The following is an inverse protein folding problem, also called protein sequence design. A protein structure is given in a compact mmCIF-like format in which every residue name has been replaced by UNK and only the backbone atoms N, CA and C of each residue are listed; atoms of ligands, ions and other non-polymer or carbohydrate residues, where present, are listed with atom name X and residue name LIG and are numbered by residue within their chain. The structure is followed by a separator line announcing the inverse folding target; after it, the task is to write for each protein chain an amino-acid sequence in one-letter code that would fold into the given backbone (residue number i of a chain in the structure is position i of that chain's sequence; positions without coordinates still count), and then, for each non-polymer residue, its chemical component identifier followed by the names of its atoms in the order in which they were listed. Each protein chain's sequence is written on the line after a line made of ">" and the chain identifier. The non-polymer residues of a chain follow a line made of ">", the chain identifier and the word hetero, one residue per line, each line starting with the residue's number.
data_IF_834871540816
#
_entry.id   IF_834871540816
#
_cell.length_a   1.000
_cell.length_b   1.000
_cell.length_c   1.000
_cell.angle_alpha   90.00
_cell.angle_beta   90.00
_cell.angle_gamma   90.00
#
_symmetry.space_group_name_H-M   'P 1'
#
loop_
_entity.id
_entity.type
_entity.pdbx_description
1 polymer ?
#
# COMPACT_ATOMS: atom_id res chain seq x y z
N UNK A 1 -3.12 13.99 -17.65
CA UNK A 1 -2.03 12.69 -16.91
C UNK A 1 -0.60 13.94 -17.02
N UNK A 2 -0.40 14.58 -18.40
CA UNK A 2 1.01 15.33 -18.30
C UNK A 2 1.13 16.35 -17.59
N UNK A 3 0.01 17.05 -16.84
CA UNK A 3 0.06 18.08 -16.21
C UNK A 3 0.31 17.80 -14.45
N UNK A 4 -0.13 15.78 -14.22
CA UNK A 4 0.07 15.38 -13.13
C UNK A 4 1.83 15.08 -13.29
N UNK A 5 2.23 14.83 -14.19
CA UNK A 5 3.51 13.57 -14.43
C UNK A 5 4.57 15.39 -14.50
N UNK A 6 4.17 16.51 -15.24
CA UNK A 6 5.01 17.73 -14.68
C UNK A 6 4.97 17.81 -13.07
N UNK A 7 4.24 18.09 -12.46
CA UNK A 7 4.24 18.26 -11.19
C UNK A 7 4.77 16.82 -10.19
N UNK A 8 4.19 15.97 -10.85
CA UNK A 8 5.59 14.84 -10.17
C UNK A 8 6.94 14.65 -10.26
N UNK A 9 7.68 15.94 -11.32
CA UNK A 9 8.77 16.33 -11.31
C UNK A 9 9.06 15.26 -12.25
N UNK A 10 8.57 14.11 -13.20
CA UNK A 10 8.94 12.93 -13.84
C UNK A 10 8.87 11.78 -12.97
N UNK A 11 8.43 11.74 -11.51
CA UNK A 11 8.49 10.59 -10.97
C UNK A 11 7.42 9.78 -11.03
N UNK A 12 7.58 8.36 -10.12
CA UNK A 12 6.23 8.03 -10.47
C UNK A 12 5.09 8.27 -9.86
N UNK A 13 3.73 8.35 -9.86
CA UNK A 13 2.37 8.28 -9.16
C UNK A 13 1.84 7.80 -8.83
N UNK A 14 0.84 7.95 -7.53
CA UNK A 14 0.10 6.71 -7.34
C UNK A 14 -1.13 7.96 -7.63
N UNK A 15 -2.64 7.61 -7.94
CA UNK A 15 -3.90 8.19 -8.14
C UNK A 15 -4.75 7.40 -7.38
N UNK A 16 -5.13 7.96 -6.61
CA UNK A 16 -6.65 7.39 -6.00
C UNK A 16 -7.65 8.01 -6.24
N UNK A 17 -7.79 6.64 -6.68
CA UNK A 17 -9.62 6.62 -7.33
C UNK A 17 -10.76 6.32 -6.37
N UNK A 18 -11.93 7.45 -6.85
CA UNK A 18 -13.06 7.14 -5.73
C UNK A 18 -14.39 6.37 -6.31
N UNK A 19 -14.93 5.81 -5.52
CA UNK A 19 -16.22 5.46 -5.56
C UNK A 19 -17.32 6.13 -4.94
N UNK A 20 -18.35 7.14 -5.98
CA UNK A 20 -19.44 7.24 -4.28
C UNK A 20 -19.16 8.33 -3.13
N UNK A 21 -17.61 8.70 -3.48
CA UNK A 21 -17.01 9.86 -2.48
C UNK A 21 -15.94 9.13 -1.43
N UNK A 22 -15.59 7.78 -1.53
CA UNK A 22 -15.04 6.39 -0.56
C UNK A 22 -13.66 6.12 -1.59
N UNK A 23 -12.76 6.77 -1.28
CA UNK A 23 -11.56 5.95 -1.97
C UNK A 23 -11.77 3.95 -2.09
N UNK A 24 -11.67 3.90 -3.74
CA UNK A 24 -12.12 2.60 -4.18
C UNK A 24 -10.74 2.01 -5.01
N UNK A 25 -10.02 2.87 -5.55
CA UNK A 25 -8.88 2.80 -6.14
C UNK A 25 -7.75 3.01 -6.17
N UNK A 26 -6.60 2.36 -6.16
CA UNK A 26 -5.21 2.50 -6.26
C UNK A 26 -4.57 1.92 -7.81
N UNK A 27 -4.19 3.70 -8.65
CA UNK A 27 -3.78 3.47 -9.66
C UNK A 27 -2.20 3.62 -9.63
N UNK A 28 -1.36 2.97 -10.05
CA UNK A 28 0.53 3.16 -10.22
C UNK A 28 1.11 3.15 -11.39
N UNK A 29 1.12 4.82 -11.61
CA UNK A 29 1.73 4.72 -13.13
C UNK A 29 3.39 5.51 -12.85
N UNK A 30 4.13 4.93 -14.07
CA UNK A 30 5.85 5.26 -13.65
C UNK A 30 6.11 6.73 -14.17
N UNK A 31 7.12 6.92 -14.68
CA UNK A 31 8.06 8.22 -15.14
C UNK A 31 7.01 8.41 -16.61
N UNK A 32 6.58 7.65 -17.74
CA UNK A 32 6.12 8.20 -18.42
C UNK A 32 5.01 7.99 -18.20
N UNK A 33 4.05 8.30 -17.74
CA UNK A 33 2.67 7.99 -17.02
C UNK A 33 1.85 6.78 -17.61
N UNK A 34 3.12 5.56 -18.01
CA UNK A 34 2.29 4.26 -18.15
C UNK A 34 1.81 3.84 -16.79
N UNK A 35 0.53 2.99 -17.28
CA UNK A 35 -0.27 2.80 -16.12
C UNK A 35 0.32 0.96 -15.95
N UNK A 36 1.00 0.69 -15.13
CA UNK A 36 1.77 -0.50 -14.47
C UNK A 36 0.77 -1.21 -13.65
N UNK A 37 -0.20 -1.12 -13.01
CA UNK A 37 -0.86 -1.47 -11.92
C UNK A 37 -1.86 -0.67 -11.42
N UNK A 38 -3.40 -1.35 -11.28
CA UNK A 38 -4.09 -0.52 -10.22
C UNK A 38 -5.14 -2.06 -9.30
N UNK A 39 -5.24 -1.78 -8.23
CA UNK A 39 -6.09 -2.05 -7.65
C UNK A 39 -7.46 -1.48 -7.28
N UNK A 40 -8.38 -2.55 -7.29
CA UNK A 40 -9.70 -1.76 -6.34
C UNK A 40 -10.23 -2.40 -4.92
N UNK A 41 -10.57 -1.59 -3.70
CA UNK A 41 -10.59 -2.10 -2.97
C UNK A 41 -11.45 -1.47 -1.70
N UNK A 42 -11.88 -1.75 -1.08
CA UNK A 42 -13.47 -1.14 0.17
C UNK A 42 -11.97 -1.07 1.68
N UNK A 43 -11.94 0.13 2.12
CA UNK A 43 -11.59 -0.07 3.18
C UNK A 43 -11.80 -0.48 4.25
N UNK A 44 -10.99 -0.46 5.26
CA UNK A 44 -11.21 -0.84 6.77
C UNK A 44 -10.44 0.39 7.65
N UNK A 45 -11.30 0.25 8.80
CA UNK A 45 -10.38 0.84 9.81
C UNK A 45 -10.43 0.25 11.34
N UNK A 46 -9.41 0.06 11.98
CA UNK A 46 -9.32 -0.24 13.56
C UNK A 46 -10.11 0.61 14.23
N UNK A 47 -11.55 0.43 14.86
CA UNK A 47 -12.43 1.11 15.86
C UNK A 47 -11.59 1.84 17.07
N UNK A 48 -10.95 0.87 17.32
CA UNK A 48 -10.11 1.06 18.61
C UNK A 48 -9.06 2.38 18.86
N UNK A 49 -9.03 2.55 17.03
CA UNK A 49 -7.57 3.52 17.04
C UNK A 49 -8.39 4.98 16.26
N UNK A 50 -8.57 6.00 17.11
CA UNK A 50 -9.19 7.31 16.39
C UNK A 50 -8.08 7.39 15.70
N UNK A 51 -7.01 8.23 15.59
CA UNK A 51 -5.70 8.90 15.12
C UNK A 51 -4.67 8.31 15.49
N UNK A 52 -3.80 7.85 14.47
CA UNK A 52 -2.61 7.65 14.24
C UNK A 52 -1.25 7.89 14.23
N UNK A 53 -0.71 8.48 14.64
CA UNK A 53 0.64 8.93 14.07
C UNK A 53 1.74 8.30 13.77
N UNK A 54 2.18 8.14 12.72
CA UNK A 54 3.69 7.09 11.92
C UNK A 54 4.64 7.90 12.94
N UNK A 55 5.50 7.75 13.29
CA UNK A 55 6.80 7.97 14.31
C UNK A 55 7.87 8.38 13.15
N UNK A 56 7.80 8.05 11.45
CA UNK A 56 8.25 8.48 10.39
C UNK A 56 9.29 7.27 10.15
N UNK A 57 8.76 6.46 10.97
CA UNK A 57 9.64 4.93 10.53
C UNK A 57 9.40 4.09 9.06
N UNK A 58 9.86 4.07 8.14
CA UNK A 58 9.89 3.50 7.06
C UNK A 58 8.78 2.35 7.03
N UNK A 59 7.94 1.78 6.59
CA UNK A 59 7.31 0.93 6.58
C UNK A 59 8.08 -0.47 5.98
N UNK A 60 7.64 -1.80 6.39
CA UNK A 60 8.23 -2.71 6.02
C UNK A 60 7.18 -3.66 5.26
N UNK A 61 7.62 -4.63 4.08
CA UNK A 61 6.79 -5.39 3.65
C UNK A 61 6.90 -7.22 3.45
N UNK A 62 5.83 -7.27 3.92
CA UNK A 62 5.42 -8.50 3.98
C UNK A 62 4.37 -9.42 3.15
N UNK A 63 4.98 -10.76 2.59
CA UNK A 63 3.55 -11.48 2.07
C UNK A 63 3.97 -11.41 0.65
N UNK A 64 3.09 -12.65 -0.42
CA UNK A 64 3.78 -12.69 -1.59
C UNK A 64 2.61 -12.68 -2.73
N UNK A 65 2.88 -12.85 -3.88
CA UNK A 65 2.34 -12.95 -5.44
C UNK A 65 2.16 -11.36 -6.00
N UNK A 66 1.97 -11.17 -6.58
CA UNK A 66 2.19 -9.84 -7.32
C UNK A 66 1.88 -8.85 -7.32
N UNK A 67 1.00 -8.36 -5.90
CA UNK A 67 1.02 -7.43 -5.20
C UNK A 67 1.48 -7.12 -4.16
N UNK A 68 1.99 -7.79 -3.72
CA UNK A 68 3.44 -7.53 -2.58
C UNK A 68 4.75 -7.01 -4.05
N UNK A 69 4.80 -7.72 -4.91
CA UNK A 69 6.22 -7.39 -5.94
C UNK A 69 5.85 -6.19 -6.18
N UNK A 70 4.65 -5.82 -7.20
CA UNK A 70 4.26 -4.34 -7.19
C UNK A 70 4.47 -3.49 -6.35
N UNK A 71 3.96 -3.52 -5.36
CA UNK A 71 4.51 -2.59 -3.91
C UNK A 71 5.94 -2.69 -3.56
N UNK A 72 6.79 -3.58 -3.47
CA UNK A 72 8.28 -4.05 -3.08
C UNK A 72 8.88 -2.56 -4.12
N UNK A 73 8.42 -2.95 -5.77
CA UNK A 73 9.31 -2.24 -6.57
C UNK A 73 8.93 -0.77 -7.15
N UNK A 74 7.55 -0.46 -6.75
CA UNK A 74 7.20 0.57 -6.51
C UNK A 74 7.57 1.74 -5.51
N UNK A 75 7.58 1.70 -4.08
CA UNK A 75 7.67 1.54 -3.27
C UNK A 75 9.16 1.68 -2.49
N UNK A 76 9.94 0.54 -3.01
CA UNK A 76 11.30 0.32 -2.54
C UNK A 76 11.64 -0.29 -0.85
N UNK A 77 10.45 -0.59 -0.49
CA UNK A 77 10.57 -1.62 0.80
C UNK A 77 11.04 -2.64 0.99
N UNK A 78 11.60 -2.47 2.18
CA UNK A 78 12.62 -4.10 2.65
C UNK A 78 11.45 -4.97 2.65
N UNK A 79 11.48 -5.77 2.35
CA UNK A 79 10.70 -7.40 2.24
C UNK A 79 11.24 -7.93 3.45
N UNK A 80 10.39 -8.66 4.69
CA UNK A 80 10.67 -9.27 5.50
C UNK A 80 9.36 -10.86 5.42
N UNK A 81 10.25 -11.95 5.56
CA UNK A 81 10.15 -12.95 5.10
C UNK A 81 9.02 -13.31 6.29
N UNK A 82 7.78 -14.07 5.76
CA UNK A 82 6.68 -13.62 6.73
C UNK A 82 6.89 -14.63 8.28
N UNK A 83 7.52 -15.62 7.85
CA UNK A 83 7.92 -16.36 9.72
C UNK A 83 8.76 -15.43 10.46
N UNK A 84 9.44 -14.30 10.43
CA UNK A 84 10.15 -13.07 10.81
C UNK A 84 9.53 -11.89 11.32
N UNK A 85 8.05 -11.80 11.11
CA UNK A 85 7.23 -10.96 11.15
C UNK A 85 7.18 -10.65 12.89
N UNK A 86 7.13 -11.68 13.64
CA UNK A 86 7.17 -11.49 15.01
C UNK A 86 8.44 -11.54 16.37
N UNK A 87 9.53 -11.29 15.04
CA UNK A 87 10.93 -10.92 15.64
C UNK A 87 10.67 -9.61 15.11
N UNK A 88 9.95 -8.57 14.77
CA UNK A 88 10.32 -7.14 14.57
C UNK A 88 10.30 -6.67 15.95
N UNK A 89 10.31 -5.44 15.62
CA UNK A 89 10.76 -4.49 16.94
C UNK A 89 9.41 -4.22 17.16
N UNK A 90 8.69 -4.45 18.31
CA UNK A 90 7.42 -3.67 19.16
C UNK A 90 6.67 -2.10 18.15
N UNK A 91 7.98 -1.10 17.89
CA UNK A 91 7.49 -0.31 17.67
C UNK A 91 7.62 -0.10 15.54
N UNK A 92 7.40 -1.21 15.04
CA UNK A 92 7.83 -1.61 13.57
C UNK A 92 6.26 -0.65 13.21
N UNK A 93 6.58 -0.69 11.99
CA UNK A 93 5.23 -0.61 10.76
C UNK A 93 5.46 -1.55 9.65
N UNK A 94 4.52 -2.03 9.26
CA UNK A 94 4.29 -3.43 8.23
C UNK A 94 3.50 -3.18 7.29
N UNK A 95 3.72 -3.27 6.28
CA UNK A 95 2.41 -3.97 5.38
C UNK A 95 2.69 -5.13 4.48
N UNK A 96 1.39 -5.92 5.12
CA UNK A 96 1.29 -7.57 4.69
C UNK A 96 0.07 -7.47 3.61
N UNK A 97 0.71 -8.03 2.78
CA UNK A 97 0.15 -7.53 1.80
C UNK A 97 -0.85 -9.67 1.43
N UNK A 98 -1.69 -10.14 2.23
CA UNK A 98 -2.34 -11.17 1.76
C UNK A 98 -2.73 -11.21 0.96
N UNK A 99 -3.85 -12.67 0.73
CA UNK A 99 -4.73 -12.86 -0.85
C UNK A 99 -5.86 -11.87 -0.77
N UNK A 100 -6.33 -11.49 -0.02
CA UNK A 100 -7.60 -10.81 -0.30
C UNK A 100 -7.59 -9.38 0.85
N UNK A 101 -6.54 -8.76 1.32
CA UNK A 101 -6.52 -7.62 1.46
C UNK A 101 -5.00 -7.67 1.88
N UNK A 102 -4.68 -5.96 2.32
CA UNK A 102 -3.43 -4.92 2.29
C UNK A 102 -3.64 -4.70 3.64
N UNK A 103 -2.94 -5.40 4.49
CA UNK A 103 -3.42 -4.78 6.39
C UNK A 103 -2.01 -3.75 6.70
N UNK A 104 -2.35 -2.79 7.10
CA UNK A 104 -1.57 -1.55 7.92
C UNK A 104 -0.92 -1.61 8.68
N UNK A 105 0.17 -2.21 9.30
CA UNK A 105 0.07 -2.59 10.65
C UNK A 105 0.92 -1.69 11.28
N UNK A 106 0.83 -1.13 12.76
CA UNK A 106 1.64 -0.39 13.28
C UNK A 106 1.91 -1.16 14.71
N UNK A 107 2.81 -0.95 15.78
CA UNK A 107 3.64 -1.28 16.80
C UNK A 107 2.48 -2.77 17.60
N UNK A 108 2.73 -3.67 16.10
CA UNK A 108 1.91 -4.84 16.01
C UNK A 108 0.20 -4.89 16.20
N UNK A 109 -0.49 -3.80 15.58
CA UNK A 109 -1.76 -3.92 15.48
C UNK A 109 -1.80 -3.51 14.43
N UNK A 110 -2.97 -4.29 13.34
CA UNK A 110 -3.58 -3.83 12.73
C UNK A 110 -4.49 -2.22 12.98
N UNK A 111 -3.77 -0.85 11.79
CA UNK A 111 -4.58 0.15 12.05
C UNK A 111 -5.40 0.59 10.81
N UNK A 112 -5.58 0.22 9.66
CA UNK A 112 -6.32 -0.18 8.42
C UNK A 112 -5.91 -1.09 7.63
N UNK A 113 -6.74 -1.74 6.62
CA UNK A 113 -7.05 -2.51 5.81
C UNK A 113 -7.56 -2.27 4.84
N UNK A 114 -6.63 -2.37 3.17
CA UNK A 114 -7.91 -2.68 2.12
C UNK A 114 -8.14 -4.29 1.85
N UNK A 115 -9.37 -3.73 1.29
CA UNK A 115 -9.71 -5.20 1.50
C UNK A 115 -10.29 -5.56 -0.45
N UNK A 116 -9.50 -6.28 -0.77
CA UNK A 116 -9.07 -6.48 -2.10
C UNK A 116 -10.54 -7.01 -2.96
N UNK A 117 -10.94 -6.37 -3.77
CA UNK A 117 -12.19 -6.57 -4.52
C UNK A 117 -11.48 -7.00 -6.38
N UNK A 118 -10.38 -6.68 -6.04
CA UNK A 118 -9.48 -7.30 -7.83
C UNK A 118 -8.22 -6.45 -7.99
N UNK A 119 -7.05 -6.99 -8.65
CA UNK A 119 -6.27 -5.84 -9.20
C UNK A 119 -5.83 -6.38 -11.34
N UNK A 120 -5.40 -5.37 -11.38
CA UNK A 120 -5.13 -5.61 -12.88
C UNK A 120 -3.58 -5.03 -13.12
N UNK A 121 -2.64 -6.10 -13.64
CA UNK A 121 -1.38 -5.48 -14.35
C UNK A 121 -1.20 -5.28 -15.41
N UNK A 122 -0.86 -4.57 -16.41
CA UNK A 122 -0.71 -3.46 -17.88
C UNK A 122 0.27 -4.41 -18.04
#
# INVERSE_FOLDING_TARGET
>A
MQELLEFAEGGPLIVIGEYHGNPGELSFYDEAGELLFSLRFTDWYSKELDSYWFSGIEPKLAGQGEIAEAFKVFFHFQRVENDKIDQLPPSSTLIVVGENDIDFMGSGKSLFKLNLRGFKKY
#
